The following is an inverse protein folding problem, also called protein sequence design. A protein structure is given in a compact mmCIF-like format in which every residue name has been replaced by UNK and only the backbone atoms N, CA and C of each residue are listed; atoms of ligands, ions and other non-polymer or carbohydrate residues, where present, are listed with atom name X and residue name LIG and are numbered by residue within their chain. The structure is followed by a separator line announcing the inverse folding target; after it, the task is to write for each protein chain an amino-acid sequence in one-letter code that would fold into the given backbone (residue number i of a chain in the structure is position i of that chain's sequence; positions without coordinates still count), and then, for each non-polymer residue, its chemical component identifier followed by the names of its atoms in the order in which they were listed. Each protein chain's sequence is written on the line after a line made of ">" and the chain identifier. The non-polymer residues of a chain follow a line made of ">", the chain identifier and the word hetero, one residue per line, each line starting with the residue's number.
data_IF_225990053901
#
_entry.id   IF_225990053901
#
_cell.length_a   1.000
_cell.length_b   1.000
_cell.length_c   1.000
_cell.angle_alpha   90.00
_cell.angle_beta   90.00
_cell.angle_gamma   90.00
#
_symmetry.space_group_name_H-M   'P 1'
#
loop_
_entity.id
_entity.type
_entity.pdbx_description
1 polymer ?
#
# COMPACT_ATOMS: atom_id res chain seq x y z
N UNK A 1 -93.62 -79.10 -3.24
CA UNK A 1 -93.08 -78.10 -3.87
C UNK A 1 -92.61 -78.38 -4.99
N UNK A 2 -92.96 -78.07 -6.67
CA UNK A 2 -93.03 -78.83 -7.46
C UNK A 2 -91.09 -78.79 -7.68
N UNK A 3 -90.73 -79.51 -8.49
CA UNK A 3 -89.15 -79.81 -8.96
C UNK A 3 -88.31 -78.95 -9.83
N UNK A 4 -89.22 -78.09 -10.62
CA UNK A 4 -89.19 -77.11 -11.19
C UNK A 4 -88.61 -75.75 -10.00
N UNK A 5 -89.71 -75.85 -8.89
CA UNK A 5 -89.34 -74.80 -8.20
C UNK A 5 -87.94 -75.09 -7.54
N UNK A 6 -87.62 -76.03 -6.93
CA UNK A 6 -86.50 -76.62 -6.16
C UNK A 6 -85.31 -76.46 -6.99
N UNK A 7 -85.06 -77.04 -8.32
CA UNK A 7 -84.01 -76.24 -9.32
C UNK A 7 -83.59 -74.80 -9.45
N UNK A 8 -85.01 -73.79 -9.44
CA UNK A 8 -84.76 -72.68 -9.58
C UNK A 8 -84.44 -71.90 -8.33
N UNK A 9 -84.66 -72.79 -7.76
CA UNK A 9 -83.72 -72.10 -6.26
C UNK A 9 -82.63 -72.52 -5.91
N UNK A 10 -82.56 -73.66 -6.17
CA UNK A 10 -80.52 -73.60 -6.26
C UNK A 10 -80.19 -73.14 -7.48
N UNK A 11 -80.75 -72.70 -8.29
CA UNK A 11 -79.33 -72.49 -9.33
C UNK A 11 -79.26 -70.73 -8.82
N UNK A 12 -80.39 -70.06 -8.04
CA UNK A 12 -80.77 -69.04 -7.34
C UNK A 12 -79.54 -68.80 -6.63
N UNK A 13 -79.37 -69.80 -5.22
CA UNK A 13 -78.48 -69.78 -4.37
C UNK A 13 -77.14 -70.27 -4.77
N UNK A 14 -76.91 -71.27 -6.15
CA UNK A 14 -75.48 -71.31 -6.57
C UNK A 14 -75.39 -69.60 -7.43
N UNK A 15 -76.42 -69.28 -8.24
CA UNK A 15 -75.57 -67.86 -8.60
C UNK A 15 -75.58 -66.91 -7.80
N UNK A 16 -76.17 -66.63 -6.79
CA UNK A 16 -75.78 -65.64 -5.17
C UNK A 16 -74.70 -65.98 -4.50
N UNK A 17 -74.06 -67.38 -4.66
CA UNK A 17 -72.95 -67.89 -3.85
C UNK A 17 -71.58 -67.71 -4.88
N UNK A 18 -72.10 -67.86 -6.46
CA UNK A 18 -70.78 -67.28 -7.37
C UNK A 18 -70.63 -65.92 -7.34
N UNK A 19 -71.72 -65.42 -7.27
CA UNK A 19 -71.82 -63.68 -7.03
C UNK A 19 -70.75 -63.15 -5.84
N UNK A 20 -71.41 -64.06 -4.40
CA UNK A 20 -70.64 -63.34 -3.18
C UNK A 20 -69.29 -63.77 -3.00
N UNK A 21 -69.07 -65.00 -4.08
CA UNK A 21 -67.61 -65.22 -3.91
C UNK A 21 -66.84 -64.43 -4.78
N UNK A 22 -66.89 -63.92 -6.21
CA UNK A 22 -66.82 -63.00 -6.73
C UNK A 22 -66.83 -61.94 -6.70
N UNK A 23 -67.59 -60.84 -5.74
CA UNK A 23 -67.34 -59.47 -5.31
C UNK A 23 -65.88 -59.89 -3.97
N UNK A 24 -66.30 -60.42 -3.01
CA UNK A 24 -65.50 -61.27 -2.15
C UNK A 24 -64.24 -61.26 -2.79
N UNK A 25 -63.65 -62.15 -4.29
CA UNK A 25 -62.19 -61.55 -4.42
C UNK A 25 -61.83 -60.30 -5.18
N UNK A 26 -63.23 -59.58 -5.56
CA UNK A 26 -62.40 -58.45 -6.49
C UNK A 26 -62.45 -57.61 -5.13
N UNK A 27 -63.05 -57.19 -3.90
CA UNK A 27 -63.08 -56.52 -2.49
C UNK A 27 -61.55 -56.61 -2.28
N UNK A 28 -61.08 -58.02 -1.97
CA UNK A 28 -59.68 -58.70 -1.38
C UNK A 28 -58.83 -57.98 -2.57
N UNK A 29 -58.85 -58.26 -3.71
CA UNK A 29 -58.05 -57.54 -4.71
C UNK A 29 -57.78 -56.15 -4.46
N UNK A 30 -58.88 -55.46 -4.44
CA UNK A 30 -58.60 -54.15 -4.50
C UNK A 30 -58.31 -53.53 -3.25
N UNK A 31 -58.38 -54.10 -1.87
CA UNK A 31 -57.86 -54.43 -1.16
C UNK A 31 -56.08 -54.46 -0.85
N UNK A 32 -56.01 -55.15 -1.67
CA UNK A 32 -54.25 -55.89 -1.29
C UNK A 32 -53.53 -55.01 -2.31
N UNK A 33 -53.91 -53.88 -3.58
CA UNK A 33 -53.79 -53.02 -4.05
C UNK A 33 -53.53 -51.73 -3.66
N UNK A 34 -54.58 -51.14 -2.84
CA UNK A 34 -54.62 -50.04 -2.07
C UNK A 34 -53.82 -50.29 -0.95
N UNK A 35 -53.59 -51.55 -0.26
CA UNK A 35 -52.43 -51.78 1.03
C UNK A 35 -51.17 -51.40 0.35
N UNK A 36 -50.93 -52.06 -1.26
CA UNK A 36 -49.68 -51.85 -1.88
C UNK A 36 -49.04 -50.46 -1.90
N UNK A 37 -49.84 -49.67 -2.34
CA UNK A 37 -50.21 -48.37 -2.78
C UNK A 37 -49.82 -47.32 -1.38
N UNK A 38 -50.29 -48.07 -0.44
CA UNK A 38 -50.18 -47.39 0.63
C UNK A 38 -48.95 -47.46 1.43
N UNK A 39 -48.00 -48.56 1.18
CA UNK A 39 -47.20 -48.82 1.82
C UNK A 39 -45.63 -48.45 0.82
N UNK A 40 -46.08 -47.99 -0.75
CA UNK A 40 -44.97 -47.36 -1.49
C UNK A 40 -45.52 -45.89 -1.09
N UNK A 41 -46.38 -45.19 -0.41
CA UNK A 41 -46.55 -43.79 -0.21
C UNK A 41 -46.00 -43.87 1.17
N UNK A 42 -46.00 -44.54 1.98
CA UNK A 42 -45.21 -44.38 3.18
C UNK A 42 -43.84 -44.31 2.92
N UNK A 43 -43.47 -45.39 2.30
CA UNK A 43 -41.77 -45.65 1.83
C UNK A 43 -41.60 -44.37 0.83
N UNK A 44 -42.08 -43.56 0.45
CA UNK A 44 -41.81 -42.32 -0.10
C UNK A 44 -41.72 -41.12 0.52
N UNK A 45 -42.57 -41.23 1.42
CA UNK A 45 -43.26 -40.09 2.74
C UNK A 45 -41.49 -40.05 2.94
N UNK A 46 -41.34 -41.18 4.06
CA UNK A 46 -40.04 -41.35 4.72
C UNK A 46 -39.09 -41.15 3.78
N UNK A 47 -38.40 -41.65 2.93
CA UNK A 47 -37.92 -41.08 1.36
C UNK A 47 -37.61 -39.24 1.43
N UNK A 48 -38.91 -38.66 1.25
CA UNK A 48 -38.57 -37.50 0.98
C UNK A 48 -38.51 -36.34 2.56
N UNK A 49 -39.24 -37.05 3.38
CA UNK A 49 -39.15 -36.41 4.95
C UNK A 49 -36.80 -36.37 5.11
N UNK A 50 -36.26 -37.98 4.91
CA UNK A 50 -35.03 -37.54 4.78
C UNK A 50 -34.23 -36.98 4.15
N UNK A 51 -35.02 -36.57 3.05
CA UNK A 51 -34.00 -36.02 1.51
C UNK A 51 -34.56 -34.33 2.25
N UNK A 52 -35.69 -34.02 2.66
CA UNK A 52 -35.63 -32.97 3.70
C UNK A 52 -34.72 -32.63 4.54
N UNK A 53 -34.73 -33.38 5.43
CA UNK A 53 -33.77 -33.02 6.52
C UNK A 53 -32.09 -32.91 6.30
N UNK A 54 -31.76 -33.65 5.60
CA UNK A 54 -30.51 -33.93 4.33
C UNK A 54 -30.48 -32.24 3.80
N UNK A 55 -31.57 -32.05 2.86
CA UNK A 55 -31.25 -30.43 2.56
C UNK A 55 -31.01 -29.50 3.63
N UNK A 56 -32.14 -29.46 4.40
CA UNK A 56 -31.69 -28.12 5.83
C UNK A 56 -30.73 -28.33 6.58
N UNK A 57 -29.79 -29.07 6.60
CA UNK A 57 -28.54 -29.51 7.37
C UNK A 57 -27.52 -29.27 5.96
N UNK A 58 -27.61 -29.20 5.04
CA UNK A 58 -26.84 -28.80 3.91
C UNK A 58 -27.40 -27.45 3.49
N UNK A 59 -28.25 -26.78 4.26
CA UNK A 59 -28.56 -25.58 3.84
C UNK A 59 -27.84 -24.64 5.29
N UNK A 60 -27.98 -25.05 6.14
CA UNK A 60 -27.87 -24.57 7.56
C UNK A 60 -26.05 -24.60 7.44
N UNK A 61 -24.95 -24.95 6.86
CA UNK A 61 -24.05 -25.90 6.79
C UNK A 61 -23.36 -24.72 5.41
N UNK A 62 -24.15 -24.33 4.77
CA UNK A 62 -23.56 -23.54 3.76
C UNK A 62 -24.13 -21.78 4.19
N UNK A 63 -24.79 -21.62 4.96
CA UNK A 63 -25.15 -20.27 5.40
C UNK A 63 -24.14 -20.11 6.56
N UNK A 64 -24.14 -21.15 7.29
CA UNK A 64 -22.72 -20.84 8.28
C UNK A 64 -20.64 -21.22 7.31
N UNK A 65 -20.87 -21.03 6.02
CA UNK A 65 -19.75 -21.25 5.57
C UNK A 65 -19.95 -19.64 5.14
N UNK A 66 -21.10 -19.14 4.44
CA UNK A 66 -20.92 -17.85 3.95
C UNK A 66 -20.85 -16.81 4.78
N UNK A 67 -21.51 -16.77 6.32
CA UNK A 67 -20.94 -16.24 7.26
C UNK A 67 -19.78 -15.81 7.39
N UNK A 68 -18.96 -17.15 7.03
CA UNK A 68 -17.40 -17.00 7.74
C UNK A 68 -16.96 -16.55 6.50
N UNK A 69 -17.23 -16.49 5.11
CA UNK A 69 -16.44 -16.08 4.16
C UNK A 69 -16.57 -14.44 4.15
N UNK A 70 -18.37 -14.08 4.44
CA UNK A 70 -18.40 -12.95 4.89
C UNK A 70 -17.28 -12.09 6.02
N UNK A 71 -17.44 -12.50 7.42
CA UNK A 71 -16.57 -12.14 7.88
C UNK A 71 -14.96 -12.10 7.71
N UNK A 72 -14.30 -13.26 6.73
CA UNK A 72 -13.10 -13.01 6.05
C UNK A 72 -13.09 -11.71 5.59
N UNK A 73 -13.83 -11.46 4.78
CA UNK A 73 -14.03 -10.75 3.41
C UNK A 73 -13.85 -9.52 4.17
N UNK A 74 -14.76 -9.16 5.52
CA UNK A 74 -14.59 -7.78 6.52
C UNK A 74 -13.12 -7.62 6.89
N UNK A 75 -12.37 -8.78 7.68
CA UNK A 75 -11.34 -8.56 7.91
C UNK A 75 -10.57 -8.48 6.82
N UNK A 76 -10.31 -8.98 5.61
CA UNK A 76 -9.40 -8.53 4.42
C UNK A 76 -9.60 -6.97 4.15
N UNK A 77 -10.85 -6.27 3.68
CA UNK A 77 -11.39 -5.06 3.77
C UNK A 77 -10.90 -4.51 5.10
N UNK A 78 -11.05 -4.63 5.64
CA UNK A 78 -10.04 -3.83 7.03
C UNK A 78 -9.10 -3.72 6.75
N UNK A 79 -8.26 -5.00 6.73
CA UNK A 79 -6.84 -4.68 6.69
C UNK A 79 -6.16 -4.03 4.99
N UNK A 80 -6.96 -4.39 3.91
CA UNK A 80 -7.09 -3.73 2.59
C UNK A 80 -7.15 -2.12 2.62
N UNK A 81 -7.97 -1.64 4.10
CA UNK A 81 -7.85 -0.31 4.48
C UNK A 81 -7.20 0.32 5.28
N UNK A 82 -6.59 -0.68 5.89
CA UNK A 82 -5.38 0.14 6.85
C UNK A 82 -4.09 -0.04 6.09
N UNK A 83 -4.20 -1.09 5.22
CA UNK A 83 -2.88 -1.07 3.92
C UNK A 83 -3.60 -0.04 3.45
N UNK A 84 -4.77 0.54 2.65
CA UNK A 84 -5.12 1.80 1.70
C UNK A 84 -4.25 2.85 2.24
N UNK A 85 -4.40 3.03 3.71
CA UNK A 85 -4.53 4.00 4.52
C UNK A 85 -2.57 4.24 4.88
N UNK A 86 -2.08 2.89 4.60
CA UNK A 86 -0.39 2.83 4.61
C UNK A 86 0.56 3.06 3.35
N UNK A 87 0.10 1.57 2.49
CA UNK A 87 -0.02 1.83 1.34
C UNK A 87 -0.75 2.65 0.65
N UNK A 88 0.36 3.71 -0.24
CA UNK A 88 -0.50 4.32 -1.32
C UNK A 88 -0.58 3.62 -2.52
N UNK A 89 -1.59 3.37 -2.82
CA UNK A 89 -1.77 2.18 -3.60
C UNK A 89 -1.32 3.07 -5.24
N UNK A 90 -0.18 2.33 -5.78
CA UNK A 90 0.59 3.27 -6.48
C UNK A 90 0.00 2.67 -7.76
N UNK A 91 -0.47 3.83 -8.63
CA UNK A 91 -0.88 3.49 -9.67
C UNK A 91 -0.25 2.78 -11.07
N UNK A 92 -0.42 2.28 -11.93
CA UNK A 92 0.15 1.23 -12.85
C UNK A 92 1.31 1.84 -13.35
N UNK A 93 2.20 1.63 -12.71
CA UNK A 93 4.05 2.04 -13.12
C UNK A 93 4.35 1.42 -14.21
N UNK A 94 3.82 0.27 -14.95
CA UNK A 94 4.45 -0.45 -15.94
C UNK A 94 4.94 0.83 -17.35
N UNK A 95 4.18 1.59 -17.33
CA UNK A 95 3.76 2.81 -18.42
C UNK A 95 4.64 4.27 -18.01
N UNK A 96 5.29 4.13 -16.58
CA UNK A 96 5.78 5.83 -16.33
C UNK A 96 6.83 5.35 -16.85
N UNK A 97 7.48 6.56 -17.50
CA UNK A 97 8.81 6.72 -17.94
C UNK A 97 9.63 7.10 -16.50
N UNK A 98 11.04 6.80 -16.78
CA UNK A 98 11.92 7.11 -15.42
C UNK A 98 11.91 8.39 -14.77
N UNK A 99 12.08 9.09 -15.74
CA UNK A 99 11.75 10.48 -14.84
C UNK A 99 10.68 11.34 -14.58
N UNK A 100 9.21 10.59 -14.80
CA UNK A 100 7.98 10.94 -14.20
C UNK A 100 8.00 9.78 -12.56
N UNK A 101 8.50 8.51 -12.96
CA UNK A 101 8.54 7.81 -11.95
C UNK A 101 9.19 8.66 -10.52
N UNK A 102 10.65 9.18 -10.42
CA UNK A 102 11.12 9.78 -10.29
C UNK A 102 10.54 11.18 -9.77
N UNK A 103 10.21 12.04 -10.59
CA UNK A 103 9.28 13.23 -10.07
C UNK A 103 7.63 13.02 -9.46
N UNK A 104 7.48 11.93 -9.41
CA UNK A 104 6.55 11.05 -8.39
C UNK A 104 6.83 10.57 -7.00
N UNK A 105 7.93 10.38 -6.52
CA UNK A 105 8.79 9.22 -5.77
C UNK A 105 9.63 9.76 -4.87
N UNK A 106 10.60 10.83 -5.35
CA UNK A 106 11.94 11.24 -4.94
C UNK A 106 11.54 12.66 -3.97
N UNK A 107 10.65 13.31 -4.43
CA UNK A 107 10.58 14.27 -3.70
C UNK A 107 9.05 15.27 -3.68
N UNK A 108 8.40 14.13 -3.70
CA UNK A 108 6.66 13.71 -3.93
C UNK A 108 6.36 13.82 -2.27
N UNK A 109 5.69 14.93 -2.24
CA UNK A 109 5.17 14.98 -0.67
C UNK A 109 3.37 14.99 -0.37
N UNK A 110 3.14 14.22 0.83
CA UNK A 110 1.62 13.96 0.48
C UNK A 110 0.79 15.34 1.48
N UNK A 111 -0.44 14.59 2.32
CA UNK A 111 -0.83 15.80 2.85
C UNK A 111 -0.64 15.99 3.97
N UNK A 112 0.13 14.70 4.56
CA UNK A 112 0.58 14.77 5.96
C UNK A 112 1.92 15.78 6.46
N UNK A 113 2.67 15.79 5.26
CA UNK A 113 3.85 16.92 4.55
C UNK A 113 3.00 18.00 4.99
N UNK A 114 2.03 18.24 3.81
CA UNK A 114 1.69 19.69 4.10
C UNK A 114 1.06 19.99 5.27
N UNK A 115 0.29 19.58 5.73
CA UNK A 115 -0.13 19.63 7.16
C UNK A 115 1.05 20.02 8.32
N UNK A 116 1.99 19.61 8.04
CA UNK A 116 3.01 19.47 9.15
C UNK A 116 3.91 21.10 8.57
N UNK A 117 3.13 21.24 7.63
CA UNK A 117 4.60 22.42 7.03
C UNK A 117 4.09 23.53 7.34
N UNK A 118 2.19 23.56 7.24
CA UNK A 118 1.29 24.58 7.79
C UNK A 118 1.70 24.98 9.01
N UNK A 119 1.48 24.06 10.31
CA UNK A 119 1.80 23.46 11.35
C UNK A 119 3.16 24.34 11.79
N UNK A 120 4.34 24.14 11.02
CA UNK A 120 5.56 24.49 11.52
C UNK A 120 5.73 26.12 11.20
N UNK A 121 5.05 26.50 10.60
CA UNK A 121 4.97 28.15 9.60
C UNK A 121 4.40 29.46 10.33
N UNK A 122 3.09 28.10 10.81
CA UNK A 122 1.50 29.36 11.04
C UNK A 122 1.02 29.86 9.91
N UNK A 123 1.51 29.65 8.13
CA UNK A 123 1.23 30.57 7.05
C UNK A 123 1.88 31.54 7.19
N UNK A 124 2.38 31.22 5.90
CA UNK A 124 3.14 32.79 5.11
C UNK A 124 2.48 34.42 5.13
N UNK A 125 3.01 35.78 6.42
CA UNK A 125 2.55 36.67 6.06
C UNK A 125 2.38 38.00 4.85
N UNK A 126 3.18 36.72 3.81
CA UNK A 126 3.61 37.74 2.51
C UNK A 126 5.03 38.45 2.60
N UNK A 127 6.01 38.34 3.43
CA UNK A 127 7.02 39.09 3.86
C UNK A 127 8.54 38.53 3.72
N UNK A 128 9.28 39.06 3.27
CA UNK A 128 10.62 38.59 3.08
C UNK A 128 11.53 37.49 4.33
N UNK A 129 11.11 38.62 5.35
CA UNK A 129 11.61 38.54 6.83
C UNK A 129 10.60 37.21 7.39
N UNK A 130 9.42 37.01 7.10
CA UNK A 130 8.75 35.67 7.33
C UNK A 130 9.45 34.71 6.85
N UNK A 131 9.35 34.98 5.42
CA UNK A 131 10.18 33.84 4.15
C UNK A 131 11.17 33.23 5.07
N UNK A 132 12.29 33.72 5.38
CA UNK A 132 13.49 33.83 5.79
C UNK A 132 13.60 32.65 7.19
N UNK A 133 12.48 33.35 7.97
CA UNK A 133 12.05 32.72 9.06
C UNK A 133 11.42 31.94 9.31
N UNK A 134 11.00 31.65 8.90
CA UNK A 134 9.69 30.37 8.12
C UNK A 134 10.98 28.82 7.77
N UNK A 135 11.89 29.40 6.84
CA UNK A 135 13.37 28.70 6.50
C UNK A 135 13.59 27.72 7.60
N UNK A 136 13.85 28.64 8.91
CA UNK A 136 14.33 28.13 10.05
C UNK A 136 13.18 27.69 10.66
N UNK A 137 12.56 27.67 10.76
CA UNK A 137 10.96 27.10 11.36
C UNK A 137 10.83 25.85 11.07
N UNK A 138 10.86 25.73 9.93
CA UNK A 138 10.55 24.04 8.73
C UNK A 138 12.31 23.35 9.31
N UNK A 139 13.63 24.05 9.18
CA UNK A 139 14.51 23.46 9.54
C UNK A 139 13.94 22.87 11.22
N UNK A 140 14.04 24.10 12.06
CA UNK A 140 13.56 23.56 13.29
C UNK A 140 12.82 21.94 14.10
N UNK A 141 11.68 22.12 13.17
CA UNK A 141 10.38 21.54 13.58
C UNK A 141 10.74 19.92 12.96
N UNK A 142 11.37 19.88 12.03
CA UNK A 142 11.36 18.55 11.06
C UNK A 142 13.17 18.21 12.07
N UNK A 143 13.84 18.68 12.60
CA UNK A 143 15.31 18.68 13.83
C UNK A 143 14.36 18.18 14.87
N UNK A 144 13.96 19.08 15.32
CA UNK A 144 12.80 18.64 16.75
C UNK A 144 12.26 17.18 16.27
N UNK A 145 11.21 16.21 15.14
CA UNK A 145 10.96 15.70 15.41
C UNK A 145 11.62 14.32 14.67
N UNK A 146 12.54 14.64 14.02
CA UNK A 146 13.59 13.27 13.42
C UNK A 146 14.57 12.78 14.61
N UNK A 147 14.26 11.75 14.78
CA UNK A 147 15.62 10.75 15.64
C UNK A 147 16.49 10.15 14.78
N UNK A 148 18.11 10.69 14.99
CA UNK A 148 18.91 9.69 14.72
C UNK A 148 19.00 8.50 15.06
N UNK A 149 18.94 7.23 13.55
CA UNK A 149 19.08 6.04 14.03
C UNK A 149 20.56 5.47 13.68
N UNK A 150 21.49 5.74 14.27
CA UNK A 150 22.64 4.96 13.23
C UNK A 150 22.90 3.62 13.19
N UNK A 151 21.70 2.54 14.07
CA UNK A 151 21.07 1.18 13.76
C UNK A 151 20.05 0.92 12.39
N UNK A 152 19.33 2.12 12.22
CA UNK A 152 18.87 2.08 10.92
C UNK A 152 19.79 1.66 9.64
N UNK A 153 21.13 1.87 9.87
CA UNK A 153 22.06 0.94 8.94
C UNK A 153 21.51 -0.13 8.43
N UNK A 154 21.16 -0.48 8.92
CA UNK A 154 19.83 -2.03 8.89
C UNK A 154 18.86 -1.92 8.38
N UNK A 155 18.33 -2.18 7.20
CA UNK A 155 17.16 -1.85 6.26
C UNK A 155 15.98 -2.60 7.54
N UNK A 156 15.74 -2.00 7.57
CA UNK A 156 14.58 -2.21 8.64
C UNK A 156 13.31 -2.93 8.03
N UNK A 157 13.40 -3.91 7.10
CA UNK A 157 12.51 -4.33 6.70
C UNK A 157 12.48 -4.14 5.27
N UNK A 158 12.34 -4.24 3.93
CA UNK A 158 12.19 -3.74 2.41
C UNK A 158 10.27 -3.51 2.64
N UNK A 159 10.06 -2.80 3.75
CA UNK A 159 8.19 -2.25 3.85
C UNK A 159 7.77 -2.43 2.46
N UNK A 160 7.93 -2.69 1.34
CA UNK A 160 7.26 -2.46 0.45
C UNK A 160 8.33 -2.49 -1.12
N UNK A 161 8.65 -3.93 -1.05
CA UNK A 161 8.45 -4.26 -2.40
C UNK A 161 8.00 -4.45 -3.02
N UNK A 162 7.55 -3.58 -4.33
CA UNK A 162 6.81 -3.58 -5.28
C UNK A 162 7.25 -4.67 -6.47
N UNK A 163 6.87 -5.74 -6.27
CA UNK A 163 6.61 -6.57 -7.36
C UNK A 163 6.46 -6.20 -8.82
N UNK A 164 7.64 -5.79 -9.54
CA UNK A 164 7.43 -5.74 -11.21
C UNK A 164 8.45 -6.60 -12.00
N UNK A 165 9.11 -7.67 -11.53
CA UNK A 165 9.58 -9.08 -12.82
C UNK A 165 10.91 -8.52 -12.30
N UNK A 166 12.12 -9.57 -11.36
CA UNK A 166 13.49 -10.52 -12.26
C UNK A 166 14.42 -10.42 -11.63
N UNK A 167 15.39 -10.82 -10.40
CA UNK A 167 16.67 -10.89 -10.16
C UNK A 167 17.50 -9.24 -9.43
N UNK A 168 18.06 -9.60 -8.43
CA UNK A 168 18.69 -10.12 -7.71
C UNK A 168 19.30 -10.07 -5.97
N UNK A 169 19.06 -10.89 -5.03
CA UNK A 169 19.82 -11.14 -3.47
C UNK A 169 18.54 -10.33 -2.56
N UNK A 170 17.63 -11.05 -1.97
CA UNK A 170 18.09 -10.91 -0.59
C UNK A 170 17.18 -12.43 0.60
N UNK A 171 17.62 -12.93 0.86
CA UNK A 171 17.22 -14.10 1.79
C UNK A 171 16.62 -13.14 2.99
N UNK A 172 15.51 -13.68 3.41
CA UNK A 172 14.36 -13.49 4.66
C UNK A 172 14.01 -14.46 4.93
N UNK A 173 14.13 -15.84 6.13
CA UNK A 173 13.59 -16.97 6.19
C UNK A 173 11.67 -17.08 6.73
N UNK A 174 11.06 -15.95 6.32
CA UNK A 174 9.46 -15.87 6.64
C UNK A 174 8.78 -15.62 4.93
N UNK A 175 9.64 -15.70 4.11
CA UNK A 175 8.87 -15.69 2.83
C UNK A 175 8.93 -17.38 1.71
N UNK A 176 9.74 -17.74 2.60
CA UNK A 176 10.11 -19.57 1.62
C UNK A 176 9.13 -19.88 0.80
N UNK A 177 7.97 -20.47 1.78
CA UNK A 177 6.71 -21.58 1.28
C UNK A 177 5.75 -20.94 -0.06
N UNK A 178 5.54 -19.13 0.32
CA UNK A 178 4.71 -18.46 -0.74
C UNK A 178 5.53 -18.41 -2.05
N UNK A 179 7.01 -17.89 -2.04
CA UNK A 179 7.80 -17.69 -3.31
C UNK A 179 8.45 -18.86 -4.23
N UNK A 180 8.53 -20.15 -3.44
CA UNK A 180 8.78 -21.21 -4.00
C UNK A 180 8.00 -21.96 -5.23
N UNK A 181 6.28 -21.68 -5.32
CA UNK A 181 5.62 -21.59 -6.32
C UNK A 181 5.84 -21.21 -7.30
N UNK A 182 6.35 -19.67 -7.01
CA UNK A 182 6.65 -18.65 -8.03
C UNK A 182 7.52 -18.58 -8.77
N UNK A 183 8.26 -19.30 -8.31
CA UNK A 183 9.67 -19.03 -8.87
C UNK A 183 10.16 -20.43 -10.23
N UNK A 184 8.80 -21.48 -10.10
CA UNK A 184 8.49 -22.36 -11.11
C UNK A 184 7.76 -21.39 -12.70
N UNK A 185 7.50 -20.46 -12.58
CA UNK A 185 6.33 -20.21 -13.10
C UNK A 185 6.94 -18.50 -13.97
N UNK A 186 7.01 -18.30 -13.77
CA UNK A 186 7.90 -16.29 -14.26
C UNK A 186 9.30 -15.89 -15.04
N UNK A 187 10.09 -16.84 -14.58
CA UNK A 187 11.67 -16.50 -14.82
C UNK A 187 12.48 -16.09 -16.22
N UNK A 188 11.59 -15.86 -17.61
CA UNK A 188 12.53 -15.47 -18.64
C UNK A 188 12.42 -14.13 -18.74
N UNK A 189 11.83 -13.00 -18.86
CA UNK A 189 11.46 -11.83 -19.53
C UNK A 189 11.14 -10.30 -18.53
N UNK A 190 11.12 -9.68 -17.72
CA UNK A 190 11.15 -8.52 -16.77
C UNK A 190 11.48 -7.51 -16.17
N UNK A 191 11.15 -6.53 -16.14
CA UNK A 191 12.42 -5.62 -15.89
C UNK A 191 11.66 -4.77 -14.02
N UNK A 192 12.48 -4.80 -13.17
CA UNK A 192 12.57 -4.62 -11.73
C UNK A 192 12.06 -3.23 -11.42
N UNK A 193 11.61 -2.80 -10.46
CA UNK A 193 11.91 -1.18 -9.60
C UNK A 193 11.61 -1.60 -8.08
N UNK A 194 12.96 -1.95 -7.72
CA UNK A 194 13.40 -1.99 -5.86
C UNK A 194 12.90 -0.66 -5.92
N UNK A 195 11.97 0.06 -5.04
CA UNK A 195 12.18 1.19 -3.82
C UNK A 195 12.83 0.61 -2.77
N UNK A 196 13.49 1.29 -2.54
CA UNK A 196 14.58 1.50 -1.53
C UNK A 196 14.02 2.99 -0.63
N UNK A 197 14.23 2.31 0.82
CA UNK A 197 14.11 3.80 2.06
C UNK A 197 14.66 4.91 1.27
N UNK A 198 14.47 5.73 0.26
CA UNK A 198 14.61 6.72 -0.76
C UNK A 198 13.40 7.79 -1.11
N UNK A 199 12.09 7.04 -0.35
CA UNK A 199 11.25 8.21 -0.88
C UNK A 199 10.79 9.23 0.67
N UNK A 200 10.82 10.31 -0.17
CA UNK A 200 10.79 11.24 0.99
C UNK A 200 9.39 11.10 1.83
N UNK A 201 8.29 10.69 1.48
CA UNK A 201 6.93 10.03 2.32
C UNK A 201 7.78 9.03 3.21
N UNK A 202 8.03 8.06 2.72
CA UNK A 202 8.40 7.49 3.74
C UNK A 202 9.45 7.32 4.77
N UNK A 203 10.24 8.04 4.82
CA UNK A 203 11.35 8.96 5.49
C UNK A 203 10.74 9.65 6.74
N UNK A 204 10.17 10.78 5.84
CA UNK A 204 9.08 11.58 7.21
C UNK A 204 7.87 11.00 7.93
N UNK A 205 7.36 9.75 7.29
CA UNK A 205 6.36 9.15 7.66
C UNK A 205 6.91 8.26 9.45
N UNK A 206 8.32 8.01 8.95
CA UNK A 206 9.51 7.34 9.90
C UNK A 206 9.70 8.17 10.98
N UNK A 207 10.02 9.54 10.73
CA UNK A 207 10.91 10.52 11.26
C UNK A 207 12.01 10.01 12.35
N UNK A 208 12.47 9.06 11.23
CA UNK A 208 14.08 8.36 12.14
C UNK A 208 14.38 8.13 10.95
N UNK A 209 15.88 7.87 10.91
CA UNK A 209 17.04 7.46 9.55
C UNK A 209 18.60 8.55 10.11
N UNK A 210 19.04 8.05 9.07
CA UNK A 210 20.42 8.54 8.73
C UNK A 210 20.61 10.04 8.11
N UNK A 211 21.18 10.42 7.74
CA UNK A 211 21.87 12.18 7.57
C UNK A 211 21.18 12.42 5.92
N UNK A 212 21.63 11.55 5.02
CA UNK A 212 20.23 11.28 3.84
C UNK A 212 18.82 11.40 4.19
N UNK A 213 18.21 10.65 5.05
CA UNK A 213 16.89 10.90 5.14
C UNK A 213 16.16 12.04 5.24
N UNK A 214 17.47 12.94 6.38
CA UNK A 214 16.70 14.02 7.28
C UNK A 214 17.23 15.15 5.86
N UNK A 215 18.34 14.97 5.05
CA UNK A 215 18.29 16.15 4.49
C UNK A 215 17.37 15.62 2.74
N UNK A 216 17.12 14.59 2.47
CA UNK A 216 16.12 14.22 1.57
C UNK A 216 14.37 14.95 1.84
N UNK A 217 13.56 14.55 3.47
CA UNK A 217 12.67 15.12 3.77
C UNK A 217 12.46 16.49 3.83
N UNK A 218 13.85 17.09 4.09
CA UNK A 218 14.28 18.53 4.84
C UNK A 218 13.62 19.15 3.05
N UNK A 219 14.22 18.87 2.08
CA UNK A 219 14.60 18.86 0.67
C UNK A 219 12.97 19.48 0.38
N UNK A 220 12.14 18.43 0.57
CA UNK A 220 10.68 18.39 -0.13
C UNK A 220 9.92 19.28 0.59
N UNK A 221 10.42 19.25 2.54
CA UNK A 221 9.92 20.27 3.04
C UNK A 221 10.05 21.86 2.38
N UNK A 222 11.02 21.68 2.00
CA UNK A 222 11.23 23.25 1.27
C UNK A 222 10.63 23.70 0.06
N UNK A 223 10.64 22.19 -0.63
CA UNK A 223 9.47 22.52 -2.25
C UNK A 223 8.22 23.00 -1.52
N UNK A 224 7.53 21.61 -0.44
CA UNK A 224 5.91 22.18 -0.16
C UNK A 224 6.12 23.81 0.48
N UNK A 225 6.56 24.10 0.60
CA UNK A 225 6.81 25.72 1.34
C UNK A 225 6.88 26.68 0.15
N UNK A 226 7.75 26.49 -0.69
CA UNK A 226 7.64 27.13 -2.31
C UNK A 226 6.42 27.52 -2.64
N UNK A 227 5.93 25.85 -3.03
CA UNK A 227 4.83 25.50 -3.68
C UNK A 227 3.38 25.78 -2.79
N UNK A 228 3.22 26.37 -1.70
CA UNK A 228 2.33 26.92 -0.88
C UNK A 228 2.29 28.39 -0.62
N UNK A 229 3.60 29.23 -0.69
CA UNK A 229 3.86 30.26 -0.58
C UNK A 229 3.82 30.90 -2.36
N UNK A 230 3.98 30.20 -3.26
CA UNK A 230 3.78 30.70 -4.82
C UNK A 230 5.69 30.97 -4.60
N UNK A 231 6.26 31.33 -4.06
CA UNK A 231 7.14 32.42 -4.14
C UNK A 231 8.46 31.46 -4.54
N UNK A 232 9.21 31.56 -5.68
CA UNK A 232 10.15 30.64 -6.34
C UNK A 232 11.14 30.73 -5.32
N UNK A 233 11.94 29.01 -4.96
CA UNK A 233 13.02 29.19 -4.22
C UNK A 233 13.55 28.20 -4.87
N UNK A 234 14.75 28.26 -5.32
CA UNK A 234 15.87 26.92 -5.83
C UNK A 234 16.41 26.17 -4.62
N UNK A 235 15.85 24.76 -4.84
CA UNK A 235 16.73 24.37 -3.42
C UNK A 235 17.10 22.60 -3.99
N UNK A 236 18.00 22.14 -3.61
CA UNK A 236 18.37 20.78 -3.71
C UNK A 236 18.87 20.13 -2.43
N UNK A 237 18.85 18.58 -2.63
CA UNK A 237 19.66 17.87 -2.17
C UNK A 237 20.67 17.67 -2.21
N UNK A 238 21.98 18.50 -1.68
CA UNK A 238 23.51 18.30 -1.88
C UNK A 238 24.54 17.18 -1.01
N UNK A 239 24.98 16.37 -2.08
CA UNK A 239 26.17 15.00 -1.70
C UNK A 239 27.41 15.99 -1.75
N UNK A 240 28.08 15.33 -0.51
CA UNK A 240 29.30 15.54 -0.14
C UNK A 240 30.04 14.68 0.37
N UNK A 241 31.29 14.73 0.37
CA UNK A 241 32.19 13.72 0.21
C UNK A 241 32.53 12.96 2.06
N UNK A 242 31.85 14.17 3.25
CA UNK A 242 32.37 14.29 4.70
C UNK A 242 31.93 12.90 4.96
N UNK A 243 32.70 11.88 5.72
CA UNK A 243 32.21 11.07 6.44
C UNK A 243 31.74 10.04 5.61
N UNK A 244 32.36 9.60 4.45
CA UNK A 244 31.99 8.60 3.49
C UNK A 244 31.05 8.62 2.76
N UNK A 245 30.52 10.02 2.54
CA UNK A 245 29.18 10.11 2.04
C UNK A 245 27.66 10.92 2.64
N UNK A 246 27.87 12.28 2.55
CA UNK A 246 26.79 12.86 3.40
C UNK A 246 25.76 13.46 2.96
N UNK A 247 24.70 13.66 3.77
CA UNK A 247 23.38 14.44 2.81
C UNK A 247 23.05 15.90 3.45
N UNK A 248 22.85 17.01 2.94
CA UNK A 248 22.82 18.11 2.98
C UNK A 248 21.96 19.02 1.96
N UNK A 249 21.17 20.15 2.75
CA UNK A 249 20.14 20.77 1.47
C UNK A 249 20.97 22.05 1.10
N UNK A 250 20.62 22.88 -0.10
CA UNK A 250 21.08 23.80 -0.69
C UNK A 250 19.98 24.47 -1.04
N UNK A 251 20.29 25.77 -0.24
CA UNK A 251 19.13 26.85 -0.42
C UNK A 251 19.94 27.72 -1.71
N UNK A 252 19.23 27.94 -2.69
CA UNK A 252 19.50 29.60 -3.77
C UNK A 252 19.12 30.71 -3.30
N UNK A 253 19.94 31.68 -2.87
CA UNK A 253 19.60 33.10 -2.74
C UNK A 253 19.34 33.81 -3.83
N UNK A 254 19.96 33.55 -4.96
CA UNK A 254 19.82 34.14 -6.61
C UNK A 254 21.80 34.70 -6.40
N UNK A 255 22.45 34.89 -7.83
CA UNK A 255 23.50 34.84 -7.92
C UNK A 255 24.30 34.04 -7.19
N UNK A 256 25.31 34.62 -6.72
CA UNK A 256 26.26 33.29 -6.42
C UNK A 256 25.92 33.26 -4.38
N UNK A 257 24.57 33.85 -4.40
CA UNK A 257 24.37 33.18 -2.79
C UNK A 257 23.67 32.36 -2.67
N UNK A 258 23.99 32.20 -1.62
CA UNK A 258 23.73 30.16 -0.98
C UNK A 258 23.07 29.99 0.57
N UNK A 259 22.64 29.50 0.70
CA UNK A 259 22.30 29.01 2.21
C UNK A 259 22.76 27.33 2.25
N UNK A 260 23.18 27.09 3.42
CA UNK A 260 23.35 25.01 3.55
C UNK A 260 22.51 24.85 4.82
N UNK A 261 21.63 24.00 4.81
CA UNK A 261 21.19 22.96 6.07
C UNK A 261 21.74 22.09 5.92
N UNK A 262 22.38 21.54 7.25
CA UNK A 262 23.44 20.54 7.27
C UNK A 262 22.23 19.89 8.53
N UNK A 263 22.67 19.04 9.14
CA UNK A 263 21.68 18.77 10.79
C UNK A 263 21.62 20.25 11.61
N UNK A 264 22.42 20.92 11.53
CA UNK A 264 22.23 22.53 11.73
C UNK A 264 22.50 23.52 10.68
N UNK A 265 21.76 24.68 10.50
CA UNK A 265 21.95 25.29 9.10
C UNK A 265 23.45 26.05 9.67
N UNK A 266 24.03 26.04 8.63
CA UNK A 266 25.75 26.58 8.39
C UNK A 266 25.67 28.00 8.30
N UNK A 267 24.21 29.10 7.41
CA UNK A 267 23.77 29.96 7.17
C UNK A 267 22.77 30.51 8.08
N UNK A 268 23.22 30.95 9.63
CA UNK A 268 21.91 31.27 10.19
C UNK A 268 22.44 32.93 10.69
N UNK A 269 21.51 33.51 10.57
CA UNK A 269 21.58 34.72 12.14
C UNK A 269 20.39 35.20 12.61
N UNK A 270 20.76 34.47 13.51
CA UNK A 270 19.05 34.33 15.04
C UNK A 270 18.43 32.97 14.16
N UNK A 271 17.12 33.61 14.24
CA UNK A 271 16.34 32.54 13.89
C UNK A 271 15.80 32.89 12.56
N UNK A 272 16.96 32.82 11.61
CA UNK A 272 16.27 33.45 10.17
C UNK A 272 17.58 32.70 9.12
N UNK A 273 17.32 31.64 8.39
CA UNK A 273 17.96 31.58 7.57
C UNK A 273 18.94 32.72 6.68
N UNK A 274 20.30 32.27 6.16
CA UNK A 274 20.85 33.31 5.87
C UNK A 274 21.44 32.80 4.38
N UNK A 275 21.30 33.77 3.34
CA UNK A 275 22.29 33.28 2.45
C UNK A 275 23.67 34.16 1.81
N UNK A 276 24.37 33.59 1.72
CA UNK A 276 26.12 33.88 1.67
C UNK A 276 26.72 33.68 0.50
N UNK A 277 27.73 34.49 0.56
CA UNK A 277 28.60 33.74 -1.09
C UNK A 277 29.24 32.42 -0.88
N UNK A 278 29.08 31.48 -2.08
CA UNK A 278 29.35 29.95 -1.96
C UNK A 278 30.65 29.77 -1.71
N UNK A 279 31.34 30.55 -1.84
CA UNK A 279 33.11 30.26 -1.14
C UNK A 279 32.77 30.48 0.49
N UNK A 280 32.06 31.43 0.63
CA UNK A 280 31.63 31.46 2.63
C UNK A 280 30.98 30.83 2.97
N UNK A 281 30.20 30.09 2.15
CA UNK A 281 29.15 28.93 2.77
C UNK A 281 30.14 27.65 2.86
N UNK A 282 30.87 27.26 1.79
CA UNK A 282 31.55 26.33 1.93
C UNK A 282 33.22 26.27 2.95
N UNK A 283 33.30 27.37 2.89
CA UNK A 283 34.45 27.48 4.58
C UNK A 283 33.55 27.14 5.73
N UNK A 284 32.67 27.86 5.55
CA UNK A 284 32.06 27.81 6.89
C UNK A 284 31.33 25.94 7.06
N UNK A 285 30.98 25.16 5.73
CA UNK A 285 30.94 24.09 6.11
C UNK A 285 32.24 22.95 6.57
N UNK A 286 33.22 23.16 6.25
CA UNK A 286 34.03 22.65 6.24
C UNK A 286 34.51 22.74 7.65
N UNK A 287 34.67 24.10 8.55
CA UNK A 287 34.23 24.10 9.70
C UNK A 287 33.49 23.89 10.58
N UNK A 288 32.08 23.76 10.03
CA UNK A 288 30.71 22.65 10.91
C UNK A 288 31.85 21.39 10.73
N UNK A 289 32.33 20.91 10.15
CA UNK A 289 33.01 19.51 10.33
C UNK A 289 34.13 19.56 10.85
N UNK A 290 34.37 20.38 11.55
CA UNK A 290 35.38 19.83 12.13
C UNK A 290 37.14 20.51 11.27
N UNK A 291 36.69 20.88 10.51
CA UNK A 291 37.80 21.85 9.36
C UNK A 291 38.47 20.74 8.67
N UNK A 292 37.69 19.33 7.99
CA UNK A 292 37.69 18.49 6.98
C UNK A 292 37.11 19.58 5.81
N UNK A 293 37.90 18.76 4.98
CA UNK A 293 37.48 19.39 3.50
C UNK A 293 36.41 18.96 3.14
N UNK A 294 35.68 19.88 2.60
CA UNK A 294 34.22 19.47 2.11
C UNK A 294 33.89 19.87 0.73
N UNK A 295 33.85 18.66 -0.36
CA UNK A 295 33.63 18.78 -1.75
C UNK A 295 31.84 18.12 -1.79
N UNK A 296 31.65 18.91 -2.95
CA UNK A 296 29.86 19.03 -3.31
C UNK A 296 30.12 17.94 -4.71
N UNK A 297 30.17 16.68 -4.50
CA UNK A 297 29.66 15.50 -5.00
C UNK A 297 28.73 15.60 -6.06
N UNK A 298 27.48 16.10 -5.38
CA UNK A 298 26.38 16.42 -6.36
C UNK A 298 25.36 16.63 -6.19
N UNK A 299 23.55 16.84 -6.60
CA UNK A 299 22.89 17.56 -6.52
C UNK A 299 21.87 16.61 -6.57
N UNK A 300 20.21 16.63 -6.07
CA UNK A 300 19.42 16.17 -6.30
C UNK A 300 18.05 17.15 -6.70
N UNK A 301 17.31 17.43 -7.60
CA UNK A 301 16.52 18.75 -7.26
C UNK A 301 15.21 18.56 -8.64
N UNK A 302 14.18 19.17 -8.52
CA UNK A 302 13.07 19.24 -8.86
C UNK A 302 13.18 20.48 -10.12
N UNK A 303 12.57 20.15 -11.18
CA UNK A 303 12.35 18.75 -11.78
C UNK A 303 13.40 17.32 -12.44
N UNK A 304 13.57 16.11 -11.45
CA UNK A 304 14.34 15.16 -11.41
C UNK A 304 15.62 15.27 -12.51
N UNK A 305 16.63 16.67 -12.06
CA UNK A 305 17.81 16.78 -12.25
C UNK A 305 18.81 16.53 -10.85
N UNK A 306 19.65 15.20 -11.57
CA UNK A 306 20.63 14.87 -10.88
C UNK A 306 22.00 15.34 -11.63
N UNK A 307 23.30 15.75 -10.77
CA UNK A 307 24.50 16.51 -11.70
C UNK A 307 25.58 16.09 -10.46
N UNK A 308 26.62 15.24 -11.04
CA UNK A 308 27.68 14.92 -10.24
C UNK A 308 28.74 15.58 -10.68
N UNK A 309 29.85 16.57 -9.45
CA UNK A 309 31.08 16.79 -10.11
C UNK A 309 31.93 16.24 -9.46
N UNK A 310 32.85 17.14 -10.56
CA UNK A 310 33.98 16.69 -10.41
C UNK A 310 35.30 17.26 -9.44
N UNK A 311 34.56 18.61 -9.53
CA UNK A 311 35.12 19.96 -8.47
C UNK A 311 34.23 20.82 -7.72
N UNK A 312 34.80 21.20 -7.18
CA UNK A 312 33.93 22.77 -6.59
C UNK A 312 33.81 24.05 -8.28
N UNK A 313 34.98 24.35 -8.61
CA UNK A 313 34.42 24.63 -9.76
C UNK A 313 33.53 24.60 -10.77
N UNK A 314 33.29 23.14 -11.27
CA UNK A 314 32.03 23.03 -11.92
C UNK A 314 31.07 23.06 -11.34
N UNK A 315 31.09 22.55 -9.48
CA UNK A 315 29.84 22.85 -9.02
C UNK A 315 29.27 24.22 -8.88
N UNK A 316 30.25 25.25 -8.47
CA UNK A 316 30.13 26.93 -8.80
C UNK A 316 29.81 27.29 -10.29
N UNK A 317 30.04 26.90 -11.19
CA UNK A 317 29.69 27.10 -12.67
C UNK A 317 28.18 26.43 -12.71
N UNK A 318 27.92 25.46 -12.40
CA UNK A 318 26.75 24.96 -12.19
C UNK A 318 26.10 25.61 -11.07
N UNK A 319 25.64 26.18 -10.05
CA UNK A 319 25.01 27.01 -9.21
C UNK A 319 24.98 28.40 -9.88
N UNK A 320 25.64 29.05 -10.16
CA UNK A 320 25.39 30.31 -11.47
C UNK A 320 24.84 30.28 -12.51
N UNK A 321 24.85 28.77 -13.17
CA UNK A 321 24.16 28.89 -14.54
C UNK A 321 23.17 28.31 -14.92
N UNK A 322 22.94 27.64 -14.06
CA UNK A 322 21.68 26.82 -13.63
C UNK A 322 20.59 26.65 -12.45
N UNK A 323 21.53 26.40 -11.66
CA UNK A 323 20.62 26.50 -9.92
C UNK A 323 19.68 27.82 -9.97
N UNK A 324 20.33 28.60 -9.34
CA UNK A 324 20.09 30.32 -9.18
C UNK A 324 19.03 30.84 -10.31
N UNK A 325 19.16 30.26 -11.64
CA UNK A 325 18.45 30.69 -12.80
C UNK A 325 17.09 30.40 -13.09
N UNK A 326 16.73 29.02 -12.15
CA UNK A 326 15.70 28.20 -12.36
C UNK A 326 15.00 28.60 -11.20
#
# INVERSE_FOLDING_TARGET
>A
MSPRVWKGLVLLLAGLTIFSVYTSYVLLSENRQLRMELQQLEILHETLYGRLKELETTVEALNASYHRVLEANRELEAALMYLNGKLVVLGNFTLMEKEEFAEKYYFAYDREMVEFMMDATGGWDGTEEDFKSDLYRIYRAWRDAFAIDEEASTPLIPLLSINIGGGDYFTTEVGDSYFDLAEHLFYSNGPFIKIYEWSVVLSFRQRRGLCWSYAVVLTALYYIYSDITGRRLPVAYLSTTVGGGHGCVLLGGGGDLVAIVDWDPITVEGDKIKFIPVDEARYLHSRYWWGQEVDYSGVWMRPNTSKIFSSFEEFKKWLLEEFNKV
#
